data_IF_642082210156
#
_entry.id   IF_642082210156
#
_cell.length_a   1.000
_cell.length_b   1.000
_cell.length_c   1.000
_cell.angle_alpha   90.00
_cell.angle_beta   90.00
_cell.angle_gamma   90.00
#
_symmetry.space_group_name_H-M   'P 1'
#
loop_
_entity.id
_entity.type
_entity.pdbx_description
1 polymer ?
#
# COMPACT_ATOMS: atom_id res chain seq x y z
N UNK A 1 -10.34 7.38 54.90
CA UNK A 1 -10.44 8.28 54.82
C UNK A 1 -9.23 9.21 54.59
N UNK A 2 -8.03 8.19 53.82
CA UNK A 2 -6.84 8.89 53.96
C UNK A 2 -5.69 9.14 51.98
N UNK A 3 -6.53 8.77 51.39
CA UNK A 3 -5.86 9.24 49.89
C UNK A 3 -5.60 10.20 49.29
N UNK A 4 -6.36 11.48 50.17
CA UNK A 4 -6.45 12.63 49.24
C UNK A 4 -5.43 13.29 49.26
N UNK A 5 -4.39 13.23 50.85
CA UNK A 5 -3.55 14.10 51.06
C UNK A 5 -1.95 13.99 50.21
N UNK A 6 -2.36 12.69 49.18
CA UNK A 6 -0.59 12.34 48.18
C UNK A 6 -0.80 13.52 47.04
N UNK A 7 -1.63 14.20 46.70
CA UNK A 7 -1.52 15.07 45.97
C UNK A 7 -0.79 16.67 46.18
N UNK A 8 -0.76 16.80 47.64
CA UNK A 8 0.01 17.53 47.93
C UNK A 8 1.48 17.45 47.93
N UNK A 9 1.65 16.27 48.55
CA UNK A 9 3.27 15.61 48.55
C UNK A 9 3.73 15.63 47.25
N UNK A 10 3.67 15.67 46.03
CA UNK A 10 3.84 15.46 45.11
C UNK A 10 5.14 16.62 44.59
N UNK A 11 5.92 16.55 43.34
CA UNK A 11 7.05 17.34 43.18
C UNK A 11 6.29 17.74 42.08
N UNK A 12 6.07 19.90 41.73
CA UNK A 12 5.49 21.01 41.39
C UNK A 12 5.55 20.24 39.84
N UNK A 13 6.99 19.56 39.44
CA UNK A 13 6.95 19.49 37.99
C UNK A 13 6.39 18.04 37.63
N UNK A 14 5.94 17.17 38.49
CA UNK A 14 4.68 16.15 38.36
C UNK A 14 3.29 16.07 38.36
N UNK A 15 3.12 17.07 38.55
CA UNK A 15 1.52 17.71 39.07
C UNK A 15 0.68 17.32 37.76
N UNK A 16 -0.28 16.79 38.02
CA UNK A 16 -1.41 16.17 36.80
C UNK A 16 -2.62 16.71 36.82
N UNK A 17 -2.85 17.63 36.06
CA UNK A 17 -4.90 17.86 35.89
C UNK A 17 -5.67 17.60 36.91
N UNK A 18 -5.24 16.24 37.00
CA UNK A 18 -6.04 15.11 38.34
C UNK A 18 -6.08 15.74 39.89
N UNK A 19 -4.33 15.52 39.78
CA UNK A 19 -3.88 16.01 41.47
C UNK A 19 -4.42 17.80 41.96
N UNK A 20 -4.45 18.69 40.87
CA UNK A 20 -5.03 19.73 41.21
C UNK A 20 -6.66 19.45 41.33
N UNK A 21 -7.62 18.80 41.07
CA UNK A 21 -8.57 18.39 41.39
C UNK A 21 -8.71 17.91 43.02
N UNK A 22 -8.12 16.93 42.39
CA UNK A 22 -7.65 16.15 43.98
C UNK A 22 -7.49 17.49 45.62
N UNK A 23 -6.66 18.35 44.88
CA UNK A 23 -5.88 19.58 46.17
C UNK A 23 -7.28 20.17 45.78
N UNK A 24 -8.08 20.53 45.10
CA UNK A 24 -9.04 21.41 45.25
C UNK A 24 -10.27 20.57 46.20
N UNK A 25 -10.55 19.48 46.24
CA UNK A 25 -11.29 18.42 46.86
C UNK A 25 -11.02 18.82 48.49
N UNK A 26 -9.45 18.67 48.68
CA UNK A 26 -9.17 18.86 50.06
C UNK A 26 -9.04 20.13 50.75
N UNK A 27 -9.12 21.21 50.03
CA UNK A 27 -9.18 22.85 50.03
C UNK A 27 -10.45 22.79 50.25
N UNK A 28 -11.96 22.41 49.78
CA UNK A 28 -12.69 22.56 49.91
C UNK A 28 -13.48 21.99 51.11
N UNK A 29 -12.82 20.38 51.39
CA UNK A 29 -13.49 19.57 52.71
C UNK A 29 -12.92 20.83 54.22
N UNK A 30 -11.41 21.66 53.99
CA UNK A 30 -11.19 22.78 54.79
C UNK A 30 -12.16 23.93 55.01
N UNK A 31 -12.26 23.71 53.75
CA UNK A 31 -13.37 25.47 53.90
C UNK A 31 -14.94 24.81 53.93
N UNK A 32 -15.17 23.90 53.89
CA UNK A 32 -16.56 23.20 54.64
C UNK A 32 -17.03 23.41 56.05
N UNK A 33 -15.57 22.75 56.61
CA UNK A 33 -15.23 22.62 58.16
C UNK A 33 -15.67 24.45 58.58
N UNK A 34 -14.82 25.16 57.81
CA UNK A 34 -14.59 26.83 58.59
C UNK A 34 -16.35 27.64 58.66
N UNK A 35 -16.91 26.70 57.36
CA UNK A 35 -18.46 27.67 57.08
C UNK A 35 -19.23 26.69 58.23
N UNK A 36 -19.24 25.48 58.90
CA UNK A 36 -19.54 24.78 59.67
C UNK A 36 -19.79 25.78 60.98
N UNK A 37 -18.94 25.95 60.98
CA UNK A 37 -17.98 26.67 62.64
C UNK A 37 -18.56 28.29 62.45
N UNK A 38 -18.02 28.69 61.30
CA UNK A 38 -18.05 30.61 61.64
C UNK A 38 -18.69 30.83 60.58
N UNK A 39 -20.06 30.45 59.71
CA UNK A 39 -20.82 30.70 59.11
C UNK A 39 -19.97 31.16 57.49
N UNK A 40 -20.92 31.28 56.45
CA UNK A 40 -20.29 31.37 55.04
C UNK A 40 -19.63 32.82 54.74
N UNK A 41 -19.95 34.19 56.20
CA UNK A 41 -19.60 34.88 55.61
C UNK A 41 -18.33 35.39 55.69
N UNK A 42 -17.39 34.63 56.58
CA UNK A 42 -15.87 34.50 56.96
C UNK A 42 -15.01 34.17 55.29
N UNK A 43 -15.38 32.99 54.70
CA UNK A 43 -14.98 32.73 53.40
C UNK A 43 -15.03 33.63 52.27
N UNK A 44 -16.67 34.25 51.96
CA UNK A 44 -17.04 34.59 51.04
C UNK A 44 -16.06 35.76 50.09
N UNK A 45 -14.93 35.99 50.90
CA UNK A 45 -13.91 36.93 50.07
C UNK A 45 -12.83 36.13 49.70
N UNK A 46 -12.52 34.68 50.29
CA UNK A 46 -11.30 34.47 49.93
C UNK A 46 -12.00 33.23 48.90
N UNK A 47 -12.49 32.68 49.45
CA UNK A 47 -12.82 31.72 48.30
C UNK A 47 -12.89 31.86 46.61
N UNK A 48 -13.00 32.84 46.24
CA UNK A 48 -13.32 33.78 44.88
C UNK A 48 -11.58 33.36 44.48
N UNK A 49 -10.54 33.93 45.15
CA UNK A 49 -9.17 34.33 45.23
C UNK A 49 -8.64 32.71 45.46
N UNK A 50 -8.85 31.84 45.80
CA UNK A 50 -8.31 30.47 46.13
C UNK A 50 -8.76 29.68 45.07
N UNK A 51 -10.08 29.74 44.61
CA UNK A 51 -10.42 29.32 43.13
C UNK A 51 -9.24 29.73 41.44
N UNK A 52 -9.19 31.26 42.04
CA UNK A 52 -8.51 31.86 40.71
C UNK A 52 -7.06 31.49 40.98
N UNK A 53 -6.50 30.86 42.48
CA UNK A 53 -4.87 30.21 42.23
C UNK A 53 -5.15 28.55 41.44
N UNK A 54 -6.32 28.06 42.02
CA UNK A 54 -6.54 26.47 41.63
C UNK A 54 -6.67 26.61 39.86
N UNK A 55 -7.64 27.64 39.44
CA UNK A 55 -7.63 27.56 38.53
C UNK A 55 -6.28 27.78 37.63
N UNK A 56 -5.40 29.09 37.82
CA UNK A 56 -4.01 29.23 36.99
C UNK A 56 -3.36 27.74 37.32
N UNK A 57 -3.40 27.31 38.39
CA UNK A 57 -2.53 26.03 38.60
C UNK A 57 -3.33 25.02 37.30
N UNK A 58 -4.19 25.07 37.71
CA UNK A 58 -4.70 23.75 36.50
C UNK A 58 -4.06 23.82 34.88
N UNK A 59 -4.03 25.38 34.92
CA UNK A 59 -3.90 25.86 33.46
C UNK A 59 -2.26 25.76 33.02
N UNK A 60 -1.90 26.01 33.91
CA UNK A 60 0.09 25.86 34.18
C UNK A 60 0.63 24.57 33.85
N UNK A 61 -0.39 23.57 34.86
CA UNK A 61 -0.33 21.87 35.11
C UNK A 61 -0.53 21.41 33.33
N UNK A 62 -1.78 21.60 33.04
CA UNK A 62 -2.27 21.20 31.71
C UNK A 62 -1.08 22.01 30.43
N UNK A 63 -0.48 22.85 30.54
CA UNK A 63 0.63 23.52 29.50
C UNK A 63 2.02 22.84 29.60
N UNK A 64 2.15 22.29 30.65
CA UNK A 64 3.38 21.26 30.54
C UNK A 64 3.33 19.88 30.49
N UNK A 65 2.04 19.24 30.62
CA UNK A 65 1.84 18.03 30.08
C UNK A 65 1.90 17.69 28.40
N UNK A 66 1.27 19.26 27.92
CA UNK A 66 1.16 19.42 26.24
C UNK A 66 2.39 20.12 26.12
N UNK A 67 3.67 19.72 26.12
CA UNK A 67 4.85 20.21 25.56
C UNK A 67 4.76 19.77 24.31
N UNK A 68 4.19 20.18 23.10
CA UNK A 68 4.92 19.32 22.06
C UNK A 68 6.20 19.10 21.86
N UNK A 69 6.58 20.66 21.76
CA UNK A 69 8.16 20.98 21.79
C UNK A 69 9.42 19.96 22.30
N UNK A 70 8.87 19.46 23.39
CA UNK A 70 9.96 18.87 23.71
C UNK A 70 9.63 17.27 23.83
N UNK A 71 8.32 16.52 23.07
CA UNK A 71 8.04 15.33 22.70
C UNK A 71 9.22 15.53 21.34
N UNK A 72 8.81 16.30 20.50
CA UNK A 72 9.35 16.32 19.15
C UNK A 72 10.78 16.82 18.95
N UNK A 73 11.21 17.34 20.27
CA UNK A 73 12.59 17.21 20.43
C UNK A 73 13.17 15.67 20.77
N UNK A 74 12.72 15.33 21.32
CA UNK A 74 12.66 13.74 22.04
C UNK A 74 12.76 12.76 20.64
N UNK A 75 11.54 12.83 20.05
CA UNK A 75 11.96 11.99 18.86
C UNK A 75 12.80 11.97 17.74
N UNK A 76 13.08 13.64 17.63
CA UNK A 76 14.33 13.96 16.44
C UNK A 76 15.46 13.73 17.38
N UNK A 77 16.07 13.61 18.55
CA UNK A 77 16.92 13.33 19.06
C UNK A 77 17.16 12.16 18.98
N UNK A 78 16.19 10.74 18.89
CA UNK A 78 16.35 9.44 18.36
C UNK A 78 16.28 9.25 17.39
N UNK A 79 15.76 9.70 16.62
CA UNK A 79 15.71 9.41 15.13
C UNK A 79 17.15 9.74 14.47
N UNK A 80 17.98 11.13 15.22
CA UNK A 80 19.17 11.44 15.08
C UNK A 80 20.27 10.54 15.31
N UNK A 81 20.21 9.27 17.12
CA UNK A 81 20.46 8.78 17.21
C UNK A 81 20.46 7.26 16.40
N UNK A 82 19.65 7.06 15.82
CA UNK A 82 19.28 6.10 14.77
C UNK A 82 20.12 6.00 13.79
N UNK A 83 19.85 7.32 13.01
CA UNK A 83 20.71 7.82 11.99
C UNK A 83 22.10 7.55 12.31
N UNK A 84 22.93 8.19 12.88
CA UNK A 84 24.29 7.75 13.64
C UNK A 84 24.46 6.68 13.48
N UNK A 85 23.93 5.88 13.97
CA UNK A 85 24.00 4.56 14.41
C UNK A 85 24.11 3.79 12.99
N UNK A 86 23.28 3.76 11.98
CA UNK A 86 23.30 3.24 10.72
C UNK A 86 24.20 3.82 9.91
N UNK A 87 24.76 4.92 9.98
CA UNK A 87 25.87 5.68 9.21
C UNK A 87 27.22 4.97 9.71
N UNK A 88 27.24 4.97 11.04
CA UNK A 88 28.68 3.82 11.69
C UNK A 88 28.40 2.88 11.41
N UNK A 89 28.04 1.96 11.04
CA UNK A 89 27.50 0.22 10.84
C UNK A 89 27.56 0.44 8.78
N UNK A 90 27.16 1.17 7.84
CA UNK A 90 27.43 1.29 6.77
C UNK A 90 28.86 1.96 6.91
N UNK A 91 29.71 2.58 7.39
CA UNK A 91 30.94 2.96 7.43
C UNK A 91 31.83 1.42 7.75
N UNK A 92 31.60 1.12 8.77
CA UNK A 92 31.86 -0.90 9.24
C UNK A 92 31.79 -1.70 8.21
N UNK A 93 30.78 -1.68 7.25
CA UNK A 93 30.68 -2.61 6.22
C UNK A 93 31.52 -2.30 5.19
N UNK A 94 31.20 -0.69 4.61
CA UNK A 94 32.53 -0.32 3.90
C UNK A 94 33.92 -0.34 3.76
N UNK A 95 34.44 -0.09 4.66
CA UNK A 95 35.50 -0.48 5.63
C UNK A 95 36.28 -2.12 5.44
N UNK A 96 35.21 -2.72 6.06
CA UNK A 96 35.78 -4.37 5.52
C UNK A 96 35.37 -4.88 4.03
N UNK A 97 34.62 -4.38 3.31
CA UNK A 97 34.96 -4.29 1.58
C UNK A 97 36.00 -3.97 1.51
N UNK A 98 36.32 -2.89 1.83
CA UNK A 98 37.53 -2.16 1.30
C UNK A 98 38.86 -3.33 1.74
N UNK A 99 39.19 -3.71 3.10
CA UNK A 99 40.00 -4.86 3.16
C UNK A 99 39.61 -6.06 2.33
N UNK A 100 38.80 -5.79 2.47
CA UNK A 100 38.36 -8.04 1.23
C UNK A 100 39.32 -7.44 -0.03
N UNK A 101 38.68 -6.24 -0.37
CA UNK A 101 38.82 -5.88 -2.17
C UNK A 101 40.57 -5.84 -2.18
N UNK A 102 41.32 -5.00 -0.92
CA UNK A 102 42.88 -4.84 -1.21
C UNK A 102 43.01 -6.24 -0.72
N UNK A 103 42.78 -7.09 0.22
CA UNK A 103 43.52 -8.56 0.04
C UNK A 103 43.53 -9.27 -0.76
N UNK A 104 42.66 -9.31 -1.49
CA UNK A 104 42.35 -9.80 -2.92
C UNK A 104 42.86 -9.34 -4.02
N UNK A 105 43.37 -8.31 -4.04
CA UNK A 105 44.10 -7.31 -4.73
C UNK A 105 45.88 -7.81 -4.83
N UNK A 106 45.91 -7.67 -3.21
CA UNK A 106 47.62 -8.21 -2.77
C UNK A 106 47.55 -9.87 -3.51
N UNK A 107 46.54 -10.67 -2.97
CA UNK A 107 46.76 -12.07 -3.49
C UNK A 107 46.92 -12.38 -4.97
N UNK A 108 45.93 -11.56 -5.88
CA UNK A 108 46.34 -11.25 -7.50
C UNK A 108 47.70 -11.15 -8.12
N UNK A 109 48.29 -9.98 -6.75
CA UNK A 109 49.87 -9.15 -7.54
C UNK A 109 50.25 -10.33 -7.20
N UNK A 110 50.77 -10.91 -5.58
CA UNK A 110 51.51 -12.02 -5.39
C UNK A 110 51.40 -13.13 -6.36
N UNK A 111 50.28 -13.39 -6.96
CA UNK A 111 50.23 -14.59 -8.08
C UNK A 111 50.86 -14.36 -9.27
N UNK A 112 50.67 -12.85 -9.65
CA UNK A 112 51.03 -12.47 -11.02
C UNK A 112 52.59 -12.18 -10.89
N UNK A 113 53.62 -11.80 -9.76
CA UNK A 113 54.67 -11.98 -9.48
C UNK A 113 55.65 -13.34 -9.34
N UNK A 114 54.80 -14.30 -8.81
CA UNK A 114 55.05 -15.77 -9.19
C UNK A 114 55.09 -16.22 -10.50
N UNK A 115 54.17 -15.91 -10.98
CA UNK A 115 54.13 -16.14 -12.36
C UNK A 115 55.92 -15.60 -13.24
N UNK A 116 55.57 -14.42 -12.84
CA UNK A 116 56.91 -13.45 -13.68
C UNK A 116 58.00 -14.26 -12.77
N UNK A 117 58.07 -14.78 -12.38
CA UNK A 117 58.96 -15.35 -11.09
C UNK A 117 59.69 -16.82 -12.16
N UNK A 118 58.65 -17.26 -12.02
CA UNK A 118 58.51 -18.55 -12.96
C UNK A 118 58.52 -18.30 -14.29
N UNK A 119 58.12 -17.74 -14.83
CA UNK A 119 58.33 -17.59 -16.21
C UNK A 119 59.63 -16.98 -16.41
N UNK A 120 60.78 -16.06 -15.57
CA UNK A 120 61.85 -15.46 -15.31
C UNK A 120 62.79 -16.93 -15.28
N UNK A 121 62.55 -17.70 -15.00
CA UNK A 121 63.28 -19.50 -14.24
C UNK A 121 63.84 -20.00 -16.01
N UNK A 122 61.72 -20.56 -16.17
CA UNK A 122 62.18 -21.07 -17.30
C UNK A 122 62.83 -20.75 -18.34
N UNK A 123 62.66 -18.86 -18.69
CA UNK A 123 63.27 -18.58 -19.82
C UNK A 123 64.80 -18.86 -19.45
N UNK A 124 65.55 -18.19 -18.44
CA UNK A 124 66.90 -18.69 -18.12
C UNK A 124 67.47 -19.76 -18.34
N UNK A 125 66.44 -21.04 -18.04
CA UNK A 125 66.90 -22.43 -18.30
C UNK A 125 66.75 -22.59 -19.88
N UNK A 126 65.37 -21.93 -20.71
CA UNK A 126 65.51 -22.15 -21.70
C UNK A 126 67.13 -21.73 -22.48
N UNK A 127 66.99 -20.85 -22.18
CA UNK A 127 68.81 -19.72 -22.65
C UNK A 127 70.18 -20.89 -22.59
N UNK A 128 70.06 -21.62 -21.45
CA UNK A 128 71.04 -22.20 -21.11
C UNK A 128 71.05 -23.28 -21.46
N UNK A 129 70.15 -23.75 -21.59
CA UNK A 129 70.23 -25.34 -22.31
C UNK A 129 70.06 -24.80 -23.84
N UNK A 130 69.01 -23.82 -24.47
CA UNK A 130 70.11 -23.68 -25.82
C UNK A 130 71.18 -23.40 -26.05
N UNK A 131 72.05 -22.72 -25.31
CA UNK A 131 73.40 -22.31 -24.72
C UNK A 131 74.43 -23.79 -25.36
N UNK A 132 73.73 -25.07 -24.71
CA UNK A 132 74.84 -26.22 -24.57
C UNK A 132 74.44 -26.62 -25.77
N UNK A 133 72.86 -26.67 -26.60
CA UNK A 133 72.94 -27.93 -27.63
C UNK A 133 74.17 -27.05 -28.73
N UNK A 134 75.19 -27.83 -28.51
CA UNK A 134 75.99 -27.66 -29.83
C UNK A 134 75.75 -28.46 -31.02
N UNK A 135 75.53 -28.23 -32.40
CA UNK A 135 75.10 -28.64 -33.27
C UNK A 135 75.24 -30.45 -33.79
N UNK A 136 74.22 -30.85 -33.88
CA UNK A 136 73.57 -32.65 -33.88
C UNK A 136 74.20 -32.58 -35.05
N UNK A 137 75.10 -33.87 -35.11
CA UNK A 137 75.82 -34.61 -35.97
C UNK A 137 74.95 -35.37 -37.06
N UNK A 138 75.07 -35.64 -38.27
CA UNK A 138 74.22 -36.17 -39.58
C UNK A 138 73.71 -37.58 -39.07
N UNK A 139 74.79 -38.05 -38.30
CA UNK A 139 74.19 -39.67 -37.64
C UNK A 139 72.71 -39.53 -37.01
N UNK A 140 72.65 -38.56 -36.66
CA UNK A 140 71.60 -38.14 -35.22
C UNK A 140 70.68 -38.23 -36.37
N UNK A 141 70.53 -37.19 -37.17
CA UNK A 141 69.21 -36.99 -38.03
C UNK A 141 69.07 -38.36 -38.96
N UNK A 142 69.37 -39.76 -39.46
CA UNK A 142 69.51 -40.61 -40.39
C UNK A 142 68.46 -41.38 -39.08
N UNK A 143 69.09 -41.95 -38.25
CA UNK A 143 68.71 -42.35 -37.25
C UNK A 143 66.71 -42.37 -37.02
N UNK A 144 66.62 -40.78 -36.89
CA UNK A 144 65.66 -39.90 -36.86
C UNK A 144 64.25 -40.19 -37.52
N UNK A 145 64.80 -41.26 -38.97
CA UNK A 145 63.30 -40.69 -39.43
C UNK A 145 62.53 -42.37 -39.95
N UNK A 146 63.00 -43.24 -38.75
CA UNK A 146 62.67 -44.35 -38.81
C UNK A 146 61.06 -44.34 -37.50
N UNK A 147 61.70 -43.51 -36.65
CA UNK A 147 60.95 -42.99 -35.47
C UNK A 147 59.89 -42.20 -36.13
N UNK A 148 60.73 -40.90 -36.78
CA UNK A 148 59.27 -39.88 -37.27
C UNK A 148 58.07 -40.60 -38.25
N UNK A 149 58.34 -42.03 -38.18
CA UNK A 149 57.04 -42.26 -39.17
C UNK A 149 56.19 -42.66 -37.91
N UNK A 150 56.10 -43.43 -36.84
CA UNK A 150 55.37 -43.51 -34.93
C UNK A 150 55.06 -42.30 -34.71
N UNK A 151 56.00 -41.03 -34.68
CA UNK A 151 56.03 -40.01 -34.00
C UNK A 151 55.16 -38.89 -34.80
N UNK A 152 55.06 -39.35 -36.19
CA UNK A 152 54.22 -38.88 -37.28
C UNK A 152 52.71 -39.28 -36.98
N UNK A 153 52.85 -40.57 -36.42
CA UNK A 153 51.01 -40.77 -36.43
C UNK A 153 50.76 -40.78 -34.92
N UNK A 154 51.72 -40.51 -34.06
CA UNK A 154 50.98 -39.43 -32.79
C UNK A 154 50.36 -38.40 -32.73
N UNK A 155 51.85 -37.50 -33.89
CA UNK A 155 51.37 -36.07 -34.30
C UNK A 155 49.92 -35.99 -34.99
N UNK A 156 50.08 -36.86 -35.77
CA UNK A 156 48.41 -36.82 -36.55
C UNK A 156 47.43 -37.02 -35.83
N UNK A 157 47.53 -38.00 -34.73
CA UNK A 157 46.68 -38.34 -33.46
C UNK A 157 46.41 -37.63 -32.62
N UNK A 158 47.58 -36.36 -32.18
CA UNK A 158 47.34 -35.15 -31.21
C UNK A 158 46.51 -34.17 -32.19
N UNK A 159 47.11 -34.08 -33.40
CA UNK A 159 46.51 -32.57 -34.34
C UNK A 159 45.14 -32.91 -34.07
N UNK A 160 44.50 -34.55 -34.94
CA UNK A 160 42.98 -34.71 -34.89
C UNK A 160 42.45 -34.40 -33.41
N UNK A 161 43.31 -34.89 -32.54
CA UNK A 161 42.42 -34.62 -30.41
C UNK A 161 42.47 -32.92 -30.46
N UNK A 162 43.49 -32.27 -30.94
CA UNK A 162 43.51 -30.57 -30.66
C UNK A 162 42.52 -29.86 -31.87
N UNK A 163 42.35 -30.54 -32.54
CA UNK A 163 41.14 -29.84 -33.48
C UNK A 163 39.84 -30.36 -33.23
N UNK A 164 39.94 -31.48 -32.62
CA UNK A 164 38.52 -31.35 -31.95
C UNK A 164 38.39 -31.12 -30.57
N UNK A 165 39.28 -30.66 -29.83
CA UNK A 165 39.21 -29.70 -28.49
C UNK A 165 39.13 -28.24 -29.05
N UNK A 166 39.45 -28.12 -30.17
CA UNK A 166 39.20 -26.07 -30.76
C UNK A 166 37.60 -26.39 -31.09
N UNK A 167 37.31 -27.72 -31.81
CA UNK A 167 35.64 -27.36 -31.94
C UNK A 167 34.77 -27.52 -30.84
N UNK A 168 35.07 -28.06 -29.41
CA UNK A 168 34.65 -27.99 -28.54
C UNK A 168 34.34 -26.78 -28.08
N UNK A 169 35.13 -26.43 -27.95
CA UNK A 169 35.87 -24.88 -26.84
C UNK A 169 34.68 -23.98 -28.07
N UNK A 170 34.81 -24.22 -29.21
CA UNK A 170 34.26 -22.89 -30.01
C UNK A 170 32.30 -23.42 -30.22
N UNK A 171 32.14 -24.78 -29.43
CA UNK A 171 30.46 -25.08 -29.35
C UNK A 171 30.24 -24.15 -28.28
N UNK A 172 31.10 -24.85 -27.06
CA UNK A 172 30.63 -24.17 -25.84
C UNK A 172 30.62 -22.56 -25.93
N UNK A 173 31.70 -21.96 -26.52
CA UNK A 173 31.89 -20.53 -26.53
C UNK A 173 30.67 -20.00 -26.96
N UNK A 174 29.98 -20.85 -27.83
CA UNK A 174 28.74 -20.62 -28.43
C UNK A 174 27.46 -20.65 -27.53
N UNK A 175 27.45 -21.90 -26.82
CA UNK A 175 26.74 -22.18 -25.67
C UNK A 175 26.76 -21.20 -24.82
N UNK A 176 28.16 -20.52 -24.34
CA UNK A 176 27.81 -19.89 -23.29
C UNK A 176 27.22 -18.49 -23.62
N UNK A 177 27.80 -17.66 -24.80
CA UNK A 177 26.81 -16.38 -25.36
C UNK A 177 25.28 -16.73 -25.25
N UNK A 178 24.77 -18.02 -25.81
CA UNK A 178 23.30 -17.85 -25.75
C UNK A 178 22.65 -17.79 -24.30
N UNK A 179 23.36 -18.74 -23.28
CA UNK A 179 23.25 -18.27 -22.30
C UNK A 179 23.15 -17.15 -21.27
N UNK A 180 24.43 -16.18 -22.07
CA UNK A 180 24.47 -15.48 -21.15
C UNK A 180 23.41 -14.51 -21.92
N UNK A 181 22.96 -14.05 -23.23
CA UNK A 181 21.85 -13.56 -23.78
C UNK A 181 20.52 -14.13 -23.21
N UNK A 182 20.64 -14.60 -22.83
CA UNK A 182 19.13 -15.44 -21.98
C UNK A 182 19.23 -14.94 -20.59
N UNK A 183 20.42 -14.93 -20.25
CA UNK A 183 20.35 -14.34 -18.75
C UNK A 183 20.29 -12.62 -18.55
N UNK A 184 20.68 -12.47 -19.36
CA UNK A 184 20.40 -10.39 -19.78
C UNK A 184 18.99 -10.06 -19.86
N UNK A 185 18.11 -11.16 -20.79
CA UNK A 185 16.30 -11.18 -21.29
C UNK A 185 16.53 -11.32 -19.71
N UNK A 186 16.38 -12.28 -19.17
CA UNK A 186 15.66 -12.47 -17.77
C UNK A 186 16.22 -11.19 -16.45
N UNK A 187 16.78 -11.05 -16.48
CA UNK A 187 17.44 -9.43 -16.13
C UNK A 187 16.60 -8.49 -16.19
N UNK A 188 16.57 -7.92 -17.64
CA UNK A 188 15.88 -7.19 -18.03
C UNK A 188 14.55 -6.94 -17.79
N UNK A 189 13.84 -8.11 -17.89
CA UNK A 189 12.37 -9.05 -17.48
C UNK A 189 12.20 -8.83 -15.77
N UNK A 190 13.32 -9.26 -14.92
CA UNK A 190 13.44 -9.04 -13.58
C UNK A 190 12.91 -7.13 -13.15
N UNK A 191 14.04 -6.58 -13.87
CA UNK A 191 13.97 -5.26 -13.34
C UNK A 191 12.99 -4.31 -13.93
N UNK A 192 11.87 -5.00 -15.01
CA UNK A 192 10.85 -4.30 -15.31
C UNK A 192 9.44 -4.53 -13.99
N UNK A 193 9.85 -5.98 -13.81
CA UNK A 193 8.86 -6.32 -12.77
C UNK A 193 9.32 -5.76 -11.43
N UNK A 194 10.22 -5.42 -10.98
CA UNK A 194 10.69 -4.54 -10.03
C UNK A 194 9.78 -2.81 -10.25
N UNK A 195 10.19 -2.85 -11.66
CA UNK A 195 9.49 -1.12 -11.23
C UNK A 195 7.81 -1.18 -11.76
N UNK A 196 7.00 -2.30 -11.48
CA UNK A 196 5.87 -2.34 -12.27
C UNK A 196 5.67 -2.66 -10.26
N UNK A 197 6.24 -3.61 -9.75
CA UNK A 197 6.01 -3.65 -8.30
C UNK A 197 6.17 -2.60 -7.46
N UNK A 198 6.64 -1.58 -7.92
CA UNK A 198 7.50 -0.15 -6.78
C UNK A 198 5.94 0.61 -7.38
N UNK A 199 5.69 0.70 -8.52
CA UNK A 199 4.66 1.71 -9.20
C UNK A 199 3.42 1.15 -8.17
N UNK A 200 2.85 0.01 -8.10
CA UNK A 200 2.15 -0.55 -7.35
C UNK A 200 1.97 -0.72 -5.91
N UNK A 201 3.24 -0.69 -5.60
CA UNK A 201 2.96 -0.04 -3.82
C UNK A 201 2.84 1.42 -3.72
N UNK A 202 3.71 2.21 -4.79
CA UNK A 202 3.06 3.63 -4.50
C UNK A 202 1.55 3.74 -4.31
N UNK A 203 0.74 3.18 -5.26
CA UNK A 203 -0.69 3.49 -5.81
C UNK A 203 -1.39 2.59 -4.75
N UNK A 204 -0.97 1.40 -4.08
CA UNK A 204 -1.70 1.30 -2.78
C UNK A 204 -1.30 2.13 -1.64
N UNK A 205 -0.32 2.77 -1.16
CA UNK A 205 -0.22 3.59 -0.49
C UNK A 205 -0.57 4.83 -0.80
N UNK A 206 -0.97 5.28 -1.94
CA UNK A 206 -1.79 6.51 -2.19
C UNK A 206 -3.29 6.43 -1.86
N UNK A 207 -3.68 5.38 -2.59
CA UNK A 207 -5.22 4.36 -2.33
C UNK A 207 -5.62 4.71 -0.87
N UNK A 208 -4.33 4.02 -0.12
CA UNK A 208 -5.09 3.89 1.61
C UNK A 208 -4.76 5.14 1.80
N UNK A 209 -4.19 6.06 1.83
CA UNK A 209 -4.06 7.74 2.20
C UNK A 209 -5.25 8.21 1.97
N UNK A 210 -5.82 7.88 0.62
CA UNK A 210 -7.11 8.37 0.42
C UNK A 210 -8.60 8.01 1.28
N UNK A 211 -8.42 6.64 1.33
CA UNK A 211 -8.99 5.68 2.00
C UNK A 211 -9.20 6.49 3.67
N UNK A 212 -8.02 6.86 4.11
CA UNK A 212 -8.03 7.21 5.71
C UNK A 212 -8.19 8.67 5.49
N UNK A 213 -8.52 9.95 4.77
CA UNK A 213 -8.85 10.85 4.49
C UNK A 213 -10.24 10.88 4.24
N UNK A 214 -10.68 10.17 3.61
CA UNK A 214 -12.12 9.66 2.90
C UNK A 214 -12.87 9.04 4.51
N UNK A 215 -12.54 8.44 5.52
CA UNK A 215 -12.69 7.94 6.80
C UNK A 215 -13.06 9.20 7.83
N UNK A 216 -11.63 9.86 7.58
CA UNK A 216 -11.95 11.24 8.60
C UNK A 216 -12.80 12.19 8.11
N UNK A 217 -12.62 12.91 7.54
CA UNK A 217 -14.03 13.36 6.61
C UNK A 217 -15.62 12.68 6.88
N UNK A 218 -16.04 11.78 6.90
CA UNK A 218 -17.00 10.94 6.92
C UNK A 218 -16.92 11.13 8.95
N UNK A 219 -15.93 10.44 9.53
CA UNK A 219 -16.11 10.66 10.91
C UNK A 219 -16.82 12.38 11.12
N UNK A 220 -16.05 13.02 10.84
CA UNK A 220 -16.01 14.59 11.15
C UNK A 220 -17.62 14.94 10.96
N UNK A 221 -18.13 14.61 9.09
CA UNK A 221 -19.22 14.66 9.35
C UNK A 221 -20.35 13.82 10.37
N UNK A 222 -20.25 12.75 10.54
CA UNK A 222 -21.04 11.80 11.29
C UNK A 222 -21.20 12.88 12.56
N UNK A 223 -20.01 13.33 13.16
CA UNK A 223 -19.76 14.19 14.48
C UNK A 223 -20.35 15.19 14.55
N UNK A 224 -20.16 15.85 13.48
CA UNK A 224 -21.26 17.41 13.34
C UNK A 224 -22.52 17.26 12.78
N UNK A 225 -23.50 16.05 12.46
CA UNK A 225 -24.37 15.63 12.64
C UNK A 225 -25.17 15.66 13.99
N UNK A 226 -24.28 14.18 15.00
CA UNK A 226 -24.70 14.19 15.86
C UNK A 226 -24.75 15.46 17.00
N UNK A 227 -23.49 16.63 16.74
CA UNK A 227 -23.69 17.69 17.78
C UNK A 227 -25.31 18.51 17.48
N UNK A 228 -25.19 18.39 15.84
CA UNK A 228 -26.81 19.20 15.96
C UNK A 228 -27.97 18.20 15.83
N UNK A 229 -27.77 17.50 15.98
CA UNK A 229 -29.03 16.73 16.52
C UNK A 229 -29.00 16.78 18.18
N UNK A 230 -28.50 16.65 19.08
CA UNK A 230 -28.51 16.78 20.46
C UNK A 230 -28.68 18.82 20.42
N UNK A 231 -28.21 19.62 19.68
CA UNK A 231 -28.61 21.12 19.94
C UNK A 231 -30.30 21.36 19.45
N UNK A 232 -30.61 20.47 18.53
CA UNK A 232 -31.70 20.34 18.35
C UNK A 232 -32.73 19.77 19.02
N UNK A 233 -32.38 18.56 19.84
CA UNK A 233 -33.22 18.09 20.76
C UNK A 233 -32.91 19.28 22.23
N UNK A 234 -31.80 19.97 22.84
CA UNK A 234 -32.26 20.65 23.63
C UNK A 234 -33.11 21.86 23.14
N UNK A 235 -33.04 22.44 22.28
CA UNK A 235 -33.78 23.68 21.76
C UNK A 235 -35.45 22.74 21.45
N UNK A 236 -35.55 21.96 21.51
CA UNK A 236 -37.11 20.66 21.71
C UNK A 236 -37.54 21.42 22.43
N UNK A 237 -36.58 20.70 24.06
CA UNK A 237 -36.79 20.70 24.90
C UNK A 237 -37.38 22.04 26.10
N UNK A 238 -36.15 23.31 25.49
CA UNK A 238 -36.23 24.34 25.97
C UNK A 238 -38.35 24.90 25.35
N UNK A 239 -38.22 24.41 23.82
CA UNK A 239 -39.76 25.20 23.30
C UNK A 239 -40.69 24.36 24.92
N UNK A 240 -40.37 23.16 24.69
CA UNK A 240 -41.35 22.27 25.79
C UNK A 240 -41.71 22.96 27.45
N UNK A 241 -40.56 23.22 27.58
CA UNK A 241 -40.90 24.52 28.79
C UNK A 241 -41.26 25.39 28.91
N UNK A 242 -40.64 26.27 28.05
CA UNK A 242 -41.54 27.43 27.78
C UNK A 242 -43.26 27.65 27.42
N UNK A 243 -43.43 26.55 26.07
CA UNK A 243 -45.22 26.21 26.75
C UNK A 243 -45.49 25.87 27.92
N UNK A 244 -44.96 25.14 28.45
CA UNK A 244 -45.72 24.84 30.34
C UNK A 244 -45.71 25.86 30.89
N UNK A 245 -44.98 26.84 30.97
CA UNK A 245 -44.77 28.26 31.37
C UNK A 245 -45.97 29.10 31.03
N UNK A 246 -46.39 29.04 29.99
CA UNK A 246 -46.77 29.87 29.15
C UNK A 246 -48.26 29.80 29.30
N UNK A 247 -48.48 28.26 29.52
CA UNK A 247 -50.31 27.52 29.91
C UNK A 247 -50.51 27.32 31.56
N UNK A 248 -48.99 27.73 32.34
CA UNK A 248 -49.41 27.93 33.81
C UNK A 248 -50.45 29.28 34.17
N UNK A 249 -50.08 29.96 33.00
CA UNK A 249 -50.23 31.51 33.52
C UNK A 249 -51.88 31.47 33.14
N UNK A 250 -52.89 30.65 32.86
CA UNK A 250 -54.13 30.86 32.41
C UNK A 250 -54.84 30.84 33.71
N UNK A 251 -56.13 31.04 34.03
CA UNK A 251 -57.05 30.74 34.66
C UNK A 251 -58.14 29.97 33.98
N UNK A 252 -58.42 28.58 35.39
CA UNK A 252 -59.87 27.61 34.79
C UNK A 252 -60.63 28.32 34.16
N UNK A 253 -61.13 28.77 33.01
CA UNK A 253 -62.51 29.14 33.07
C UNK A 253 -62.82 27.84 31.90
N UNK A 254 -64.35 28.15 31.97
CA UNK A 254 -65.28 26.26 31.97
C UNK A 254 -65.31 25.84 30.95
N UNK A 255 -66.12 25.22 31.12
CA UNK A 255 -66.07 24.09 29.28
C UNK A 255 -66.25 24.66 28.01
N UNK A 256 -65.64 24.86 27.25
CA UNK A 256 -65.95 25.94 26.18
C UNK A 256 -65.39 24.76 24.89
N UNK A 257 -66.25 24.05 24.29
CA UNK A 257 -66.54 23.34 22.78
C UNK A 257 -65.36 23.39 22.26
N UNK A 258 -65.03 21.71 21.84
CA UNK A 258 -63.70 21.95 20.27
C UNK A 258 -63.72 22.61 19.01
N UNK A 259 -63.36 23.49 18.42
CA UNK A 259 -63.61 23.19 17.05
C UNK A 259 -62.49 22.45 16.29
N UNK A 260 -62.71 22.06 15.07
CA UNK A 260 -62.13 20.98 14.24
C UNK A 260 -60.89 21.52 13.97
N UNK A 261 -59.64 20.64 14.50
CA UNK A 261 -58.17 20.83 14.17
C UNK A 261 -58.41 20.33 12.57
N UNK A 262 -57.62 21.23 12.01
CA UNK A 262 -57.33 20.40 10.61
C UNK A 262 -55.99 19.64 10.72
N UNK A 263 -55.69 18.76 10.34
CA UNK A 263 -54.49 17.92 10.13
C UNK A 263 -53.33 18.71 9.90
N UNK A 264 -52.53 19.21 10.58
CA UNK A 264 -51.05 19.94 10.34
C UNK A 264 -49.94 18.44 9.96
N UNK A 265 -49.08 18.44 9.32
CA UNK A 265 -48.17 16.46 8.98
C UNK A 265 -47.01 17.05 9.74
N UNK A 266 -46.82 17.31 10.90
CA UNK A 266 -45.58 17.58 11.90
C UNK A 266 -45.75 16.71 12.85
N UNK A 267 -46.18 15.91 13.06
CA UNK A 267 -46.40 15.13 14.32
C UNK A 267 -47.01 14.30 14.91
N UNK A 268 -46.01 13.35 13.99
CA UNK A 268 -46.20 11.51 13.93
C UNK A 268 -44.77 10.90 13.86
N UNK A 269 -43.84 11.05 14.57
CA UNK A 269 -43.13 10.43 15.05
C UNK A 269 -42.63 10.32 16.15
N UNK A 270 -43.10 9.53 17.20
CA UNK A 270 -42.66 8.72 18.64
C UNK A 270 -44.39 8.22 18.90
N UNK A 271 -44.85 7.00 18.70
CA UNK A 271 -45.97 6.84 19.39
C UNK A 271 -45.41 5.26 18.88
N UNK A 272 -45.15 4.44 19.98
CA UNK A 272 -45.04 2.96 19.74
C UNK A 272 -46.17 2.23 20.66
N UNK A 273 -46.53 1.06 19.77
CA UNK A 273 -47.33 0.02 20.64
C UNK A 273 -49.40 0.79 20.41
N UNK A 274 -49.53 -0.40 19.66
CA UNK A 274 -50.80 -1.10 19.64
C UNK A 274 -51.70 -0.60 18.72
N UNK A 275 -52.27 -0.52 17.73
CA UNK A 275 -53.27 -1.02 16.84
C UNK A 275 -53.21 -2.35 16.12
N UNK A 276 -53.92 -3.62 16.45
CA UNK A 276 -54.81 -4.65 15.50
C UNK A 276 -55.55 -3.88 14.71
N UNK A 277 -55.86 -4.24 13.48
CA UNK A 277 -56.39 -3.77 12.64
C UNK A 277 -56.26 -2.99 12.04
N UNK A 278 -55.92 -2.51 11.00
CA UNK A 278 -56.53 -2.21 9.50
C UNK A 278 -55.61 -2.20 7.79
N UNK A 279 -56.25 -3.03 7.11
CA UNK A 279 -56.14 -2.95 5.62
C UNK A 279 -54.36 -3.37 5.34
N UNK A 280 -54.39 -4.59 5.10
CA UNK A 280 -52.89 -5.85 4.41
C UNK A 280 -52.95 -5.75 3.02
N UNK A 281 -53.58 -4.25 2.26
CA UNK A 281 -53.60 -4.46 0.63
C UNK A 281 -53.11 -2.98 0.09
N UNK A 282 -52.07 -2.06 0.84
CA UNK A 282 -51.41 -1.12 0.71
C UNK A 282 -50.39 -1.13 0.15
N UNK A 283 -50.32 -0.80 -1.31
CA UNK A 283 -48.79 -1.16 -2.15
C UNK A 283 -47.52 -0.71 -1.74
N UNK A 284 -47.88 1.10 -0.92
CA UNK A 284 -46.89 1.37 -0.38
C UNK A 284 -46.26 1.43 0.88
N UNK A 285 -47.35 0.56 1.74
CA UNK A 285 -46.67 -0.01 3.11
C UNK A 285 -45.39 -0.41 3.45
N UNK A 286 -44.65 0.01 4.31
CA UNK A 286 -43.28 -0.49 4.21
C UNK A 286 -43.17 -1.92 4.80
N UNK A 287 -43.14 -2.55 3.62
CA UNK A 287 -43.35 -4.10 4.07
C UNK A 287 -42.43 -5.10 5.03
N UNK A 288 -41.34 -3.65 5.55
CA UNK A 288 -40.56 -3.83 6.66
C UNK A 288 -40.16 -3.20 7.46
N UNK A 289 -39.87 -3.49 8.41
CA UNK A 289 -39.85 -2.30 9.63
C UNK A 289 -38.29 -1.95 9.43
N UNK A 290 -38.10 -0.75 10.05
CA UNK A 290 -36.57 0.30 9.59
C UNK A 290 -35.16 -0.81 10.40
N UNK A 291 -35.91 -1.36 11.36
CA UNK A 291 -35.19 -2.57 11.86
C UNK A 291 -34.94 -3.63 10.99
N UNK A 292 -35.69 -4.25 10.69
CA UNK A 292 -35.24 -5.35 9.50
C UNK A 292 -34.25 -4.92 8.24
N UNK A 293 -34.54 -4.00 7.86
CA UNK A 293 -34.07 -3.06 6.43
C UNK A 293 -32.43 -3.04 7.08
N UNK A 294 -32.22 -2.46 8.44
CA UNK A 294 -30.80 -2.38 8.40
C UNK A 294 -30.23 -3.62 9.06
N UNK A 295 -30.84 -4.43 9.54
CA UNK A 295 -29.96 -5.92 9.61
C UNK A 295 -30.18 -6.27 8.09
N UNK A 296 -30.92 -6.13 7.51
CA UNK A 296 -30.74 -6.36 5.55
C UNK A 296 -29.35 -6.06 5.60
N UNK A 297 -29.40 -4.58 5.57
CA UNK A 297 -28.48 -4.05 5.05
C UNK A 297 -26.72 -4.00 5.65
N UNK A 298 -26.90 -4.24 7.01
CA UNK A 298 -25.69 -5.40 7.89
C UNK A 298 -25.61 -6.72 7.08
N UNK A 299 -26.69 -7.79 7.18
CA UNK A 299 -25.97 -9.27 7.00
C UNK A 299 -25.65 -9.07 5.16
N UNK A 300 -26.37 -8.04 4.64
CA UNK A 300 -25.78 -7.97 3.09
C UNK A 300 -24.46 -7.34 3.35
N UNK A 301 -24.13 -5.91 3.72
CA UNK A 301 -22.57 -5.66 3.63
C UNK A 301 -21.92 -6.65 4.26
N UNK A 302 -22.21 -7.98 5.23
CA UNK A 302 -21.12 -9.03 5.54
C UNK A 302 -21.03 -10.03 4.73
N UNK A 303 -21.83 -10.01 4.08
CA UNK A 303 -21.97 -11.23 2.47
C UNK A 303 -21.15 -10.55 1.69
N UNK A 304 -20.81 -9.47 1.31
CA UNK A 304 -20.20 -8.62 0.46
C UNK A 304 -19.05 -8.49 0.63
N UNK A 305 -18.56 -8.61 2.26
CA UNK A 305 -17.19 -8.82 2.40
C UNK A 305 -16.75 -10.35 2.48
N UNK A 306 -17.27 -11.18 2.60
CA UNK A 306 -16.97 -12.44 2.86
C UNK A 306 -17.11 -13.27 1.00
N UNK A 307 -17.96 -12.53 0.47
CA UNK A 307 -17.66 -12.76 -1.68
C UNK A 307 -16.70 -12.05 -1.73
N UNK A 308 -16.13 -10.86 -1.34
CA UNK A 308 -14.95 -10.34 -1.86
C UNK A 308 -13.87 -11.16 -1.25
N UNK A 309 -14.17 -12.29 0.18
CA UNK A 309 -12.57 -12.90 0.21
C UNK A 309 -12.42 -13.85 -0.12
N UNK A 310 -13.65 -14.52 -0.49
CA UNK A 310 -13.74 -15.82 -1.66
C UNK A 310 -13.64 -15.78 -2.76
N UNK A 311 -13.86 -14.67 -3.42
CA UNK A 311 -13.42 -14.25 -4.87
C UNK A 311 -11.89 -14.05 -4.50
N UNK A 312 -11.21 -13.49 -3.89
CA UNK A 312 -9.71 -13.52 -3.84
C UNK A 312 -9.26 -14.74 -3.46
N UNK A 313 -9.86 -15.51 -2.63
CA UNK A 313 -9.31 -16.80 -2.49
C UNK A 313 -9.20 -18.30 -4.01
N UNK A 314 -10.89 -17.63 -4.84
CA UNK A 314 -11.18 -17.94 -6.17
C UNK A 314 -9.75 -17.82 -6.95
N UNK A 315 -9.47 -16.45 -6.99
CA UNK A 315 -8.59 -16.01 -7.85
C UNK A 315 -7.35 -16.43 -6.96
N UNK A 316 -6.90 -16.41 -6.17
CA UNK A 316 -5.46 -17.00 -5.47
C UNK A 316 -5.28 -18.58 -6.18
N UNK A 317 -6.42 -19.59 -6.27
CA UNK A 317 -6.40 -21.50 -6.68
C UNK A 317 -6.19 -21.14 -7.96
N UNK A 318 -7.00 -20.24 -8.72
CA UNK A 318 -6.70 -20.26 -10.22
C UNK A 318 -5.78 -19.66 -10.83
N UNK A 319 -4.88 -18.69 -10.15
CA UNK A 319 -3.78 -18.54 -10.23
C UNK A 319 -2.40 -19.66 -9.99
N UNK A 320 -2.56 -20.48 -9.25
CA UNK A 320 -1.96 -21.32 -8.44
C UNK A 320 -2.02 -23.08 -9.95
N UNK A 321 -3.01 -23.15 -9.75
CA UNK A 321 -3.62 -24.41 -11.26
C UNK A 321 -2.82 -23.88 -12.27
N UNK A 322 -3.29 -22.24 -12.63
CA UNK A 322 -2.11 -21.97 -13.82
C UNK A 322 -0.73 -22.44 -13.83
N UNK A 323 -0.14 -21.85 -13.17
CA UNK A 323 1.55 -22.40 -12.44
C UNK A 323 1.91 -23.61 -12.52
N UNK A 324 1.09 -24.57 -12.02
CA UNK A 324 1.28 -26.10 -11.88
C UNK A 324 1.19 -26.49 -13.52
N UNK A 325 0.40 -26.21 -14.19
CA UNK A 325 0.30 -26.37 -15.46
C UNK A 325 1.48 -25.84 -16.32
N UNK A 326 2.29 -25.14 -16.19
CA UNK A 326 3.43 -24.33 -16.18
C UNK A 326 5.23 -24.86 -16.40
N UNK A 327 4.83 -26.31 -15.69
CA UNK A 327 6.14 -27.21 -15.77
C UNK A 327 6.72 -27.78 -17.36
N UNK A 328 8.00 -27.97 -16.99
CA UNK A 328 8.87 -27.72 -18.25
C UNK A 328 8.25 -29.33 -18.93
N UNK A 329 8.59 -29.14 -20.32
CA UNK A 329 7.89 -29.63 -21.54
C UNK A 329 8.83 -30.78 -21.58
N UNK A 330 8.39 -32.53 -21.58
CA UNK A 330 8.81 -33.68 -22.40
C UNK A 330 8.69 -33.49 -23.91
N UNK A 331 9.30 -34.10 -24.49
CA UNK A 331 9.45 -34.04 -25.99
C UNK A 331 8.16 -35.13 -26.88
N UNK A 332 6.97 -34.68 -27.52
CA UNK A 332 6.22 -35.36 -28.67
C UNK A 332 5.65 -36.27 -28.91
N UNK A 333 5.36 -36.67 -29.73
CA UNK A 333 4.40 -36.14 -30.99
C UNK A 333 2.86 -36.32 -30.94
N UNK A 334 1.85 -35.64 -31.68
CA UNK A 334 1.04 -35.87 -32.54
C UNK A 334 -0.48 -34.52 -32.49
N UNK A 335 -1.13 -34.27 -33.42
CA UNK A 335 -1.41 -33.14 -33.40
C UNK A 335 -3.13 -33.36 -33.77
N UNK A 336 -3.82 -32.23 -32.95
CA UNK A 336 -5.11 -32.02 -32.97
C UNK A 336 -6.03 -31.15 -32.28
N UNK A 337 -5.86 -29.89 -32.94
CA UNK A 337 -7.02 -28.94 -32.85
C UNK A 337 -6.80 -27.62 -32.41
N UNK A 338 -6.48 -26.89 -33.99
CA UNK A 338 -7.31 -25.64 -34.31
C UNK A 338 -8.48 -25.57 -34.12
N UNK A 339 -8.42 -24.32 -32.34
CA UNK A 339 -9.51 -23.00 -33.04
C UNK A 339 -8.28 -21.92 -32.70
N UNK A 340 -8.45 -20.86 -33.60
CA UNK A 340 -7.67 -19.61 -33.70
C UNK A 340 -7.50 -18.76 -32.47
N UNK A 341 -6.59 -18.87 -32.12
CA UNK A 341 -5.82 -17.78 -31.55
C UNK A 341 -5.44 -16.34 -31.98
N UNK A 342 -6.12 -15.20 -31.93
CA UNK A 342 -5.25 -14.26 -32.29
C UNK A 342 -4.45 -13.65 -32.28
N UNK A 343 -3.66 -13.33 -33.16
CA UNK A 343 -2.16 -13.06 -33.55
C UNK A 343 -2.05 -11.77 -32.74
N UNK A 344 -1.46 -11.38 -31.30
CA UNK A 344 -0.94 -9.89 -30.80
C UNK A 344 0.20 -9.91 -31.40
N UNK A 345 0.49 -9.53 -32.55
CA UNK A 345 1.53 -8.63 -33.27
C UNK A 345 1.17 -7.50 -33.60
N UNK A 346 0.42 -6.84 -31.93
CA UNK A 346 0.43 -5.06 -32.50
C UNK A 346 0.92 -4.10 -31.22
N UNK A 347 1.60 -3.23 -31.77
CA UNK A 347 2.27 -2.26 -30.55
C UNK A 347 1.40 -1.48 -29.32
N UNK A 348 2.24 -1.53 -28.84
CA UNK A 348 1.00 -0.69 -27.66
C UNK A 348 0.36 0.72 -27.81
N UNK A 349 -1.02 -0.45 -28.28
CA UNK A 349 -1.79 1.38 -28.76
C UNK A 349 -1.99 2.18 -27.77
N UNK A 350 -1.87 3.60 -28.12
CA UNK A 350 -1.83 4.38 -26.88
C UNK A 350 -3.06 4.27 -26.27
N UNK A 351 -3.22 4.66 -25.09
CA UNK A 351 -4.12 4.65 -24.26
C UNK A 351 -5.51 5.12 -24.68
N UNK A 352 -5.06 6.18 -25.44
CA UNK A 352 -6.02 7.65 -26.20
C UNK A 352 -6.69 6.75 -27.01
N UNK A 353 -6.43 5.57 -28.14
CA UNK A 353 -6.70 5.24 -28.84
C UNK A 353 -8.02 3.77 -28.13
N UNK A 354 -7.39 3.14 -27.23
CA UNK A 354 -8.39 2.18 -26.24
C UNK A 354 -9.37 3.18 -25.97
N UNK A 355 -9.77 4.23 -25.40
CA UNK A 355 -10.61 4.71 -24.69
C UNK A 355 -11.46 5.25 -25.85
N UNK A 356 -10.98 5.84 -27.27
CA UNK A 356 -11.78 5.96 -28.04
C UNK A 356 -12.78 4.64 -28.81
N UNK A 357 -11.89 3.89 -29.11
CA UNK A 357 -12.57 2.47 -29.70
C UNK A 357 -13.55 1.52 -28.83
N UNK A 358 -12.77 1.09 -27.78
CA UNK A 358 -13.56 0.37 -26.51
C UNK A 358 -14.63 1.18 -25.89
N UNK A 359 -14.84 2.58 -25.28
CA UNK A 359 -15.32 2.78 -24.86
C UNK A 359 -16.61 4.29 -25.57
N UNK A 360 -15.88 5.43 -26.19
CA UNK A 360 -16.07 6.64 -26.92
C UNK A 360 -16.97 5.90 -28.09
N UNK A 361 -16.29 5.16 -28.87
CA UNK A 361 -17.17 4.62 -30.41
C UNK A 361 -18.35 3.71 -29.92
N UNK A 362 -18.46 2.82 -29.03
CA UNK A 362 -19.78 2.08 -28.77
C UNK A 362 -21.06 3.14 -28.55
N UNK A 363 -20.59 4.38 -27.96
CA UNK A 363 -21.68 5.17 -27.38
C UNK A 363 -22.23 5.93 -28.58
N UNK A 364 -21.08 6.54 -29.38
CA UNK A 364 -21.47 7.14 -30.66
C UNK A 364 -22.25 6.26 -31.58
N UNK A 365 -21.94 5.08 -31.71
CA UNK A 365 -22.53 4.08 -32.46
C UNK A 365 -23.99 3.69 -32.28
N UNK A 366 -24.44 3.84 -30.56
CA UNK A 366 -25.67 3.66 -30.06
C UNK A 366 -26.65 4.98 -29.45
N UNK A 367 -25.81 6.40 -30.75
CA UNK A 367 -26.60 7.56 -30.64
C UNK A 367 -26.67 7.92 -29.12
N UNK A 368 -25.85 7.56 -28.12
CA UNK A 368 -26.39 7.85 -26.69
C UNK A 368 -25.16 9.67 -26.58
N UNK A 369 -24.27 10.32 -27.37
CA UNK A 369 -23.70 11.56 -27.42
C UNK A 369 -24.53 12.44 -28.61
N UNK A 370 -25.50 13.30 -28.42
CA UNK A 370 -25.63 14.05 -29.48
C UNK A 370 -25.42 14.77 -29.84
N UNK A 371 -25.26 15.60 -31.40
CA UNK A 371 -24.05 15.95 -31.80
C UNK A 371 -23.20 16.98 -31.90
N UNK A 372 -22.64 16.77 -31.22
CA UNK A 372 -20.70 17.73 -31.17
C UNK A 372 -20.32 17.87 -32.55
N UNK A 373 -19.64 18.63 -32.61
CA UNK A 373 -19.39 19.00 -33.47
C UNK A 373 -17.59 19.18 -33.64
N UNK A 374 -17.24 18.69 -32.59
CA UNK A 374 -15.48 18.06 -32.01
C UNK A 374 -15.27 16.59 -32.36
N UNK A 375 -16.62 15.64 -32.35
CA UNK A 375 -16.11 14.87 -32.75
C UNK A 375 -16.39 14.38 -34.37
N UNK A 376 -16.37 15.40 -35.25
CA UNK A 376 -16.63 15.12 -36.60
C UNK A 376 -15.26 14.94 -36.96
N UNK A 377 -13.80 15.08 -36.68
CA UNK A 377 -12.85 14.12 -36.73
C UNK A 377 -12.66 12.95 -37.19
N UNK A 378 -13.15 12.44 -35.71
CA UNK A 378 -13.16 11.31 -35.64
C UNK A 378 -14.07 10.33 -36.11
N UNK A 379 -15.04 11.00 -36.57
CA UNK A 379 -16.10 10.26 -38.18
C UNK A 379 -15.50 9.86 -39.00
N UNK A 380 -14.48 11.24 -39.66
CA UNK A 380 -13.68 11.16 -40.30
C UNK A 380 -12.19 9.93 -40.70
N UNK A 381 -12.34 9.58 -39.26
CA UNK A 381 -11.10 8.86 -39.35
C UNK A 381 -11.59 7.20 -39.88
N UNK A 382 -12.96 7.30 -39.10
CA UNK A 382 -13.93 5.72 -39.50
C UNK A 382 -14.28 5.81 -41.47
N UNK A 383 -14.06 6.84 -41.81
CA UNK A 383 -14.40 6.12 -43.53
C UNK A 383 -12.95 5.79 -44.22
N UNK A 384 -11.95 6.14 -43.57
CA UNK A 384 -10.51 6.56 -43.99
C UNK A 384 -10.03 4.68 -43.89
N UNK A 385 -10.49 4.43 -42.44
CA UNK A 385 -10.02 2.68 -42.03
C UNK A 385 -10.95 2.12 -42.53
N UNK A 386 -11.65 1.99 -43.44
CA UNK A 386 -12.57 0.67 -43.96
C UNK A 386 -12.19 0.42 -44.96
N UNK A 387 -11.01 -1.04 -45.13
CA UNK A 387 -11.14 -1.38 -46.15
C UNK A 387 -12.58 -2.37 -46.98
N UNK A 388 -12.55 -2.41 -48.51
CA UNK A 388 -13.15 -2.84 -49.41
C UNK A 388 -13.73 -4.35 -48.76
N UNK A 389 -14.45 -4.23 -48.14
CA UNK A 389 -14.72 -6.11 -47.84
C UNK A 389 -16.40 -6.00 -46.94
N UNK A 390 -17.16 -5.25 -47.55
CA UNK A 390 -18.54 -5.35 -47.30
C UNK A 390 -19.56 -5.24 -48.49
N UNK A 391 -18.73 -5.85 -50.00
CA UNK A 391 -19.75 -6.24 -50.83
C UNK A 391 -20.73 -7.64 -50.30
N UNK A 392 -21.60 -7.33 -50.18
CA UNK A 392 -22.65 -8.35 -49.76
C UNK A 392 -23.45 -7.89 -48.55
N UNK A 393 -24.67 -7.66 -48.40
CA UNK A 393 -25.83 -8.48 -47.73
C UNK A 393 -26.48 -7.12 -47.76
N UNK A 394 -27.06 -6.57 -49.05
CA UNK A 394 -28.45 -6.17 -49.09
C UNK A 394 -29.21 -6.89 -49.88
N UNK A 395 -30.02 -7.83 -49.18
CA UNK A 395 -30.82 -8.13 -50.36
C UNK A 395 -32.10 -8.64 -49.36
N UNK A 396 -33.24 -8.15 -49.42
CA UNK A 396 -35.02 -8.63 -49.22
C UNK A 396 -35.18 -8.49 -47.76
N UNK A 397 -36.13 -7.03 -47.66
CA UNK A 397 -37.49 -7.98 -48.22
C UNK A 397 -38.08 -8.66 -46.68
N UNK A 398 -39.09 -8.54 -45.97
CA UNK A 398 -40.34 -6.96 -45.86
C UNK A 398 -40.56 -6.62 -44.38
#
# INVERSE_FOLDING_TARGET
MEEFGSALEKNVTDLTVMDVYDIAAVVGQEFERIIDQYGCEALSRLMPKVVRVLEIVEVMVSRNSISPETDELRLELDKLRLERMDRLEKEKKHKKELELVEDVWRGEAQDLLSQIAQLQEENKTLLTNMSIKDPMSEEDIQRHEGMSERERQVMKKLKEVVDKQRDEIRAKDRELTLKNEDVEALQQQQSRLMKINHDLRHKISVVEAQGKALIEQKVELEAGAQARVQEMGALRQEVTRLRERLQGDMPPQGPEVPPPQLPSPAQEALCDEEVDGLDQKDPNRPRFTLQELRDVLHERNELKSKVFVLQEEVAYYKSEEVEDETGPPTPSPSPEQLRARPRHNAQPESGIKRLIFTAIMPMVAAGLIPDDPTLQPIRRLISLVRPLSLVGLCVTHC
#
